data_IF_150403486047
#
_entry.id   IF_150403486047
#
_cell.length_a   1.000
_cell.length_b   1.000
_cell.length_c   1.000
_cell.angle_alpha   90.00
_cell.angle_beta   90.00
_cell.angle_gamma   90.00
#
_symmetry.space_group_name_H-M   'P 1'
#
loop_
_entity.id
_entity.type
_entity.pdbx_description
1 polymer ?
#
# COMPACT_ATOMS: atom_id res chain seq x y z
N UNK A 1 -9.09 -38.26 0.45
CA UNK A 1 -9.34 -37.93 1.61
C UNK A 1 -9.77 -36.96 1.28
N UNK A 2 -10.91 -36.96 2.72
CA UNK A 2 -11.76 -35.78 2.92
C UNK A 2 -11.85 -35.03 3.72
N UNK A 3 -11.26 -33.58 3.83
CA UNK A 3 -10.82 -32.65 4.97
C UNK A 3 -11.81 -32.31 5.57
N UNK A 4 -13.11 -32.71 5.32
CA UNK A 4 -13.92 -32.52 6.19
C UNK A 4 -14.30 -33.40 7.59
N UNK A 5 -13.39 -34.42 7.43
CA UNK A 5 -13.15 -35.57 8.50
C UNK A 5 -11.92 -35.26 9.46
N UNK A 6 -10.90 -34.27 9.45
CA UNK A 6 -9.61 -33.96 10.03
C UNK A 6 -10.05 -33.07 11.13
N UNK A 7 -10.18 -33.02 11.94
CA UNK A 7 -10.53 -31.83 12.93
C UNK A 7 -9.32 -30.65 13.21
N UNK A 8 -8.87 -29.68 13.17
CA UNK A 8 -7.38 -29.17 13.51
C UNK A 8 -7.07 -29.48 14.67
N UNK A 9 -7.74 -29.77 15.67
CA UNK A 9 -6.83 -29.73 16.64
C UNK A 9 -6.09 -31.29 16.96
N UNK A 10 -6.24 -32.54 15.77
CA UNK A 10 -5.54 -33.54 15.58
C UNK A 10 -4.11 -32.94 14.59
N UNK A 11 -4.47 -31.79 14.12
CA UNK A 11 -3.15 -31.35 13.07
C UNK A 11 -1.90 -30.31 14.12
N UNK A 12 -2.40 -30.09 15.15
CA UNK A 12 -1.97 -29.27 16.34
C UNK A 12 -1.10 -30.11 17.36
N UNK A 13 -1.46 -31.09 17.81
CA UNK A 13 -1.33 -32.15 18.37
C UNK A 13 -0.46 -32.79 17.43
N UNK A 14 -0.30 -33.75 16.13
CA UNK A 14 0.71 -33.64 15.24
C UNK A 14 1.89 -33.50 15.58
N UNK A 15 1.74 -31.82 14.91
CA UNK A 15 2.60 -30.57 15.20
C UNK A 15 3.51 -30.49 16.10
N UNK A 16 2.97 -30.66 17.63
CA UNK A 16 3.69 -30.52 18.58
C UNK A 16 4.40 -31.99 18.77
N UNK A 17 4.01 -33.18 18.63
CA UNK A 17 4.66 -34.54 18.88
C UNK A 17 5.80 -34.59 17.70
N UNK A 18 5.62 -34.04 16.84
CA UNK A 18 6.22 -33.90 15.76
C UNK A 18 8.13 -33.41 15.94
N UNK A 19 7.90 -31.60 16.47
CA UNK A 19 8.94 -30.84 17.15
C UNK A 19 9.24 -31.64 18.56
N UNK A 20 8.31 -31.99 19.35
CA UNK A 20 8.56 -32.47 20.91
C UNK A 20 9.17 -33.76 20.65
N UNK A 21 9.02 -35.28 19.54
CA UNK A 21 9.24 -36.29 19.74
C UNK A 21 8.67 -36.68 21.10
N UNK A 22 8.04 -36.25 21.66
CA UNK A 22 7.14 -37.18 22.98
C UNK A 22 6.24 -36.73 23.85
N UNK A 23 5.04 -37.87 23.91
CA UNK A 23 3.56 -37.17 23.82
C UNK A 23 3.36 -36.75 25.22
N UNK A 24 4.48 -36.68 26.60
CA UNK A 24 4.34 -36.19 27.37
C UNK A 24 4.51 -34.32 27.20
N UNK A 25 5.86 -34.14 26.45
CA UNK A 25 6.25 -32.74 26.21
C UNK A 25 5.06 -32.15 25.15
N UNK A 26 4.76 -32.82 24.14
CA UNK A 26 3.93 -32.31 23.61
C UNK A 26 2.94 -31.91 24.46
N UNK A 27 2.09 -33.20 25.08
CA UNK A 27 0.89 -32.11 25.95
C UNK A 27 1.38 -31.08 27.27
N UNK A 28 2.44 -30.98 27.34
CA UNK A 28 2.48 -30.03 28.72
C UNK A 28 2.60 -28.44 27.37
N UNK A 29 3.24 -28.90 26.09
CA UNK A 29 2.80 -27.70 25.40
C UNK A 29 1.27 -27.20 24.71
N UNK A 30 0.71 -28.19 25.09
CA UNK A 30 -0.79 -28.15 23.89
C UNK A 30 -2.09 -27.90 25.58
N UNK A 31 -1.16 -28.11 26.71
CA UNK A 31 -1.98 -28.17 27.94
C UNK A 31 -3.17 -29.41 27.77
N UNK A 32 -2.53 -30.48 27.47
CA UNK A 32 -3.59 -31.98 26.89
C UNK A 32 -2.61 -32.85 28.04
N UNK A 33 -3.59 -33.95 28.65
CA UNK A 33 -3.01 -35.11 29.12
C UNK A 33 -2.12 -36.12 28.12
N UNK A 34 -1.07 -36.88 28.94
CA UNK A 34 -0.34 -37.83 27.78
C UNK A 34 -1.37 -38.56 26.93
N UNK A 35 -2.76 -38.83 27.61
CA UNK A 35 -3.67 -39.92 27.08
C UNK A 35 -4.19 -39.09 26.21
N UNK A 36 -5.13 -38.02 26.48
CA UNK A 36 -5.57 -36.88 25.28
C UNK A 36 -4.46 -37.32 24.09
N UNK A 37 -3.21 -36.56 23.89
CA UNK A 37 -2.38 -36.25 23.06
C UNK A 37 -2.48 -37.85 22.16
N UNK A 38 -2.14 -39.06 22.80
CA UNK A 38 -2.71 -40.44 22.41
C UNK A 38 -3.64 -40.81 21.71
N UNK A 39 -4.52 -40.48 22.05
CA UNK A 39 -6.34 -40.18 21.39
C UNK A 39 -6.14 -39.53 20.39
N UNK A 40 -5.54 -38.60 20.55
CA UNK A 40 -5.77 -37.59 19.15
C UNK A 40 -4.90 -37.69 18.11
N UNK A 41 -3.50 -38.11 18.53
CA UNK A 41 -3.13 -39.26 17.29
C UNK A 41 -3.45 -40.60 16.82
N UNK A 42 -3.70 -41.27 17.43
CA UNK A 42 -4.75 -42.68 17.31
C UNK A 42 -5.68 -42.05 15.87
N UNK A 43 -6.88 -40.67 16.13
CA UNK A 43 -7.54 -40.45 15.07
C UNK A 43 -7.25 -40.00 14.09
N UNK A 44 -6.01 -39.28 14.25
CA UNK A 44 -5.26 -38.53 12.94
C UNK A 44 -4.54 -39.94 12.10
N UNK A 45 -4.24 -40.90 12.93
CA UNK A 45 -3.33 -41.97 11.74
C UNK A 45 -4.57 -43.25 10.72
N UNK A 46 -5.75 -42.99 11.93
CA UNK A 46 -7.18 -43.47 11.44
C UNK A 46 -7.31 -42.70 10.17
N UNK A 47 -7.29 -41.34 10.17
CA UNK A 47 -7.91 -40.56 8.90
C UNK A 47 -6.99 -40.24 7.93
N UNK A 48 -5.59 -40.53 8.14
CA UNK A 48 -4.21 -40.55 7.52
C UNK A 48 -3.98 -41.86 6.75
N UNK A 49 -4.17 -43.63 7.55
CA UNK A 49 -4.23 -44.27 7.18
C UNK A 49 -2.44 -44.68 7.05
N UNK A 50 -2.12 -44.24 8.59
CA UNK A 50 -0.30 -44.16 8.51
C UNK A 50 -0.21 -43.96 10.15
N UNK A 51 0.64 -44.39 10.51
CA UNK A 51 1.36 -44.23 11.68
C UNK A 51 2.04 -43.09 11.97
N UNK A 52 2.22 -42.12 11.43
CA UNK A 52 2.48 -40.99 11.65
C UNK A 52 4.32 -41.09 12.61
N UNK A 53 4.23 -42.03 13.49
CA UNK A 53 5.32 -42.09 13.93
C UNK A 53 5.63 -43.38 15.04
N UNK A 54 6.64 -43.96 15.04
CA UNK A 54 7.16 -44.94 15.39
C UNK A 54 7.45 -44.75 16.65
N UNK A 55 7.32 -45.36 17.65
CA UNK A 55 8.16 -45.60 18.81
C UNK A 55 9.26 -46.62 19.14
N UNK A 56 10.14 -45.85 19.35
CA UNK A 56 11.78 -46.35 19.43
C UNK A 56 12.31 -46.16 20.67
N UNK A 57 13.18 -46.52 21.52
CA UNK A 57 14.27 -46.71 22.39
C UNK A 57 14.48 -44.65 22.56
N UNK A 58 14.71 -44.31 21.59
CA UNK A 58 14.65 -42.66 21.25
C UNK A 58 13.53 -41.76 21.53
N UNK A 59 12.82 -42.57 21.82
CA UNK A 59 11.27 -41.55 21.30
C UNK A 59 10.23 -41.71 19.99
N UNK A 60 10.13 -41.27 19.98
CA UNK A 60 8.71 -40.98 18.49
C UNK A 60 9.36 -40.76 17.37
N UNK A 61 10.02 -41.68 16.68
CA UNK A 61 10.16 -41.29 15.34
C UNK A 61 9.35 -41.14 13.93
N UNK A 62 9.09 -40.01 13.34
CA UNK A 62 8.16 -39.76 12.38
C UNK A 62 8.78 -40.57 11.40
N UNK A 63 7.21 -41.11 10.25
CA UNK A 63 7.41 -41.92 9.65
C UNK A 63 7.33 -40.74 7.94
N UNK A 64 7.95 -41.42 6.86
CA UNK A 64 8.08 -40.80 5.35
C UNK A 64 7.57 -39.83 5.46
N UNK A 65 5.85 -39.99 5.44
CA UNK A 65 5.16 -39.60 5.35
C UNK A 65 4.68 -38.00 6.63
N UNK A 66 4.97 -38.63 7.59
CA UNK A 66 5.04 -37.64 9.03
C UNK A 66 5.94 -36.22 8.37
N UNK A 67 7.06 -36.61 7.78
CA UNK A 67 8.30 -35.80 7.59
C UNK A 67 7.60 -34.63 6.16
N UNK A 68 6.82 -35.20 5.37
CA UNK A 68 6.69 -34.95 4.19
C UNK A 68 5.70 -33.66 4.71
N UNK A 69 4.82 -34.12 5.76
CA UNK A 69 3.79 -33.23 5.63
C UNK A 69 3.84 -32.15 6.80
N UNK A 70 5.06 -32.38 7.62
CA UNK A 70 5.31 -30.93 8.72
C UNK A 70 5.78 -29.55 8.20
N UNK A 71 6.21 -29.54 7.57
CA UNK A 71 6.95 -28.60 6.91
C UNK A 71 5.16 -27.45 6.11
N UNK A 72 4.52 -28.20 5.63
CA UNK A 72 3.68 -27.80 4.60
C UNK A 72 2.42 -27.42 5.73
N UNK A 73 2.28 -28.51 6.74
CA UNK A 73 1.28 -28.35 7.58
C UNK A 73 1.20 -27.42 8.68
N UNK A 74 2.35 -26.82 9.18
CA UNK A 74 3.40 -26.11 10.20
C UNK A 74 2.65 -24.50 9.37
N UNK A 75 3.03 -24.19 8.14
CA UNK A 75 2.64 -23.13 7.60
C UNK A 75 1.08 -23.17 7.32
N UNK A 76 0.31 -24.05 7.36
CA UNK A 76 -1.20 -23.95 6.84
C UNK A 76 -1.79 -23.59 8.91
N UNK A 77 -1.47 -23.99 9.50
CA UNK A 77 -1.35 -23.82 10.94
C UNK A 77 -1.04 -22.53 11.43
N UNK A 78 -0.34 -21.89 11.02
CA UNK A 78 0.35 -20.47 11.17
C UNK A 78 -0.48 -19.42 10.31
N UNK A 79 -0.80 -19.81 8.55
CA UNK A 79 -2.17 -19.09 8.23
C UNK A 79 -3.16 -18.54 9.21
N UNK A 80 -4.11 -19.53 8.99
CA UNK A 80 -5.20 -19.72 10.28
C UNK A 80 -4.62 -19.20 11.55
N UNK A 81 -3.56 -19.51 12.15
CA UNK A 81 -3.61 -18.51 13.23
C UNK A 81 -3.35 -16.91 12.86
N UNK A 82 -2.31 -16.62 11.76
CA UNK A 82 -2.70 -14.80 11.42
C UNK A 82 -4.06 -14.57 10.74
N UNK A 83 -4.66 -15.57 10.73
CA UNK A 83 -6.14 -15.52 10.03
C UNK A 83 -6.89 -15.29 11.36
N UNK A 84 -6.89 -15.63 12.38
CA UNK A 84 -7.68 -15.48 13.61
C UNK A 84 -6.93 -14.51 14.65
N UNK A 85 -5.66 -13.77 14.07
CA UNK A 85 -5.55 -12.65 14.87
C UNK A 85 -4.39 -12.48 16.30
N UNK A 86 -4.32 -14.00 16.19
CA UNK A 86 -3.61 -14.39 17.68
C UNK A 86 -2.33 -14.39 17.63
N UNK A 87 -1.59 -13.83 17.11
CA UNK A 87 0.46 -13.62 16.89
C UNK A 87 0.11 -12.36 16.16
N UNK A 88 1.43 -11.42 17.00
CA UNK A 88 1.86 -10.59 16.67
C UNK A 88 2.67 -10.63 15.23
N UNK A 89 2.41 -9.86 14.55
CA UNK A 89 3.54 -10.00 12.82
C UNK A 89 4.65 -9.69 12.97
N UNK A 90 5.03 -10.86 12.56
CA UNK A 90 6.82 -11.01 12.87
C UNK A 90 7.46 -10.87 11.65
N UNK A 91 7.81 -9.28 11.07
CA UNK A 91 8.20 -9.08 9.40
C UNK A 91 9.49 -9.72 9.48
N UNK A 92 10.34 -10.23 10.40
CA UNK A 92 11.72 -10.94 9.83
C UNK A 92 11.29 -12.29 9.12
N UNK A 93 10.59 -12.67 9.51
CA UNK A 93 9.88 -14.33 8.89
C UNK A 93 8.64 -14.26 8.36
N UNK A 94 7.79 -12.73 8.00
CA UNK A 94 6.86 -13.30 7.25
C UNK A 94 6.79 -13.34 5.85
N UNK A 95 6.15 -14.38 5.00
CA UNK A 95 5.34 -14.51 4.17
C UNK A 95 4.25 -13.89 4.01
N UNK A 96 4.14 -13.06 2.77
CA UNK A 96 3.06 -11.99 2.81
C UNK A 96 3.14 -10.97 1.43
N UNK A 97 2.13 -11.02 0.69
CA UNK A 97 1.91 -10.02 -0.26
C UNK A 97 1.40 -8.80 0.23
N UNK A 98 1.40 -7.85 0.10
CA UNK A 98 1.18 -6.39 0.36
C UNK A 98 0.65 -5.67 -0.80
N UNK A 99 -0.73 -5.47 -1.16
CA UNK A 99 -0.90 -5.04 -2.48
C UNK A 99 -1.53 -3.26 -1.89
N UNK A 100 -0.72 -2.13 -2.67
CA UNK A 100 -0.72 -0.66 -2.11
C UNK A 100 -1.24 -0.27 -3.50
N UNK A 101 -1.77 0.36 -3.94
CA UNK A 101 -2.73 1.60 -4.56
C UNK A 101 -1.80 3.26 -4.50
N UNK A 102 -1.52 3.11 -5.89
CA UNK A 102 -0.69 4.31 -5.59
C UNK A 102 -0.68 4.93 -7.27
N UNK A 103 -0.37 6.96 -6.99
CA UNK A 103 -0.12 6.99 -8.69
C UNK A 103 1.30 7.03 -8.77
N UNK A 104 2.01 7.79 -9.44
CA UNK A 104 3.26 7.46 -10.11
C UNK A 104 4.04 8.44 -9.14
N UNK A 105 3.71 9.60 -8.66
CA UNK A 105 4.26 10.44 -8.14
C UNK A 105 4.65 9.60 -6.61
N UNK A 106 3.44 9.39 -5.79
CA UNK A 106 3.61 8.76 -4.59
C UNK A 106 4.50 7.57 -4.74
N UNK A 107 4.11 6.58 -5.75
CA UNK A 107 5.21 5.71 -6.13
C UNK A 107 6.85 5.62 -5.69
N UNK A 108 7.00 6.47 -6.60
CA UNK A 108 8.46 7.15 -6.28
C UNK A 108 8.82 8.22 -4.86
N UNK A 109 8.14 8.81 -4.55
CA UNK A 109 8.30 9.37 -2.83
C UNK A 109 8.67 8.24 -2.11
N UNK A 110 7.65 7.72 -1.68
CA UNK A 110 7.07 6.72 -0.47
C UNK A 110 7.57 5.29 -0.97
N UNK A 111 7.34 4.90 -1.74
CA UNK A 111 6.81 3.06 -2.10
C UNK A 111 8.02 2.66 -2.78
N UNK A 112 9.34 3.46 -2.96
CA UNK A 112 10.68 2.70 -3.05
C UNK A 112 11.46 3.16 -2.09
N UNK A 113 11.14 4.28 -1.46
CA UNK A 113 12.30 3.94 0.61
C UNK A 113 11.28 2.64 1.58
N UNK A 114 9.58 2.31 1.04
CA UNK A 114 9.12 1.43 1.34
C UNK A 114 9.78 0.40 0.95
N UNK A 115 9.93 -0.31 -0.12
CA UNK A 115 10.65 -1.39 -0.71
C UNK A 115 12.05 -1.64 0.08
N UNK A 116 12.77 -0.59 -0.31
CA UNK A 116 14.19 -0.79 0.95
C UNK A 116 13.89 -0.80 2.13
N UNK A 117 12.90 -0.25 3.05
CA UNK A 117 12.71 -1.12 4.51
C UNK A 117 12.43 -2.32 4.60
N UNK A 118 11.49 -2.68 3.43
CA UNK A 118 10.89 -4.47 3.31
C UNK A 118 12.33 -5.46 3.43
N UNK A 119 13.01 -4.75 2.43
CA UNK A 119 14.27 -5.49 2.58
C UNK A 119 14.69 -5.93 3.43
N UNK A 120 15.38 -4.87 4.03
CA UNK A 120 16.04 -5.12 5.59
C UNK A 120 15.02 -5.49 6.72
N UNK A 121 13.57 -4.86 6.75
CA UNK A 121 12.86 -5.99 7.89
C UNK A 121 12.16 -6.72 7.62
N UNK A 122 11.92 -6.94 6.78
CA UNK A 122 10.93 -7.99 6.16
C UNK A 122 11.09 -8.85 4.73
N UNK A 123 11.95 -9.57 4.91
CA UNK A 123 13.08 -10.25 3.50
C UNK A 123 11.90 -10.63 2.60
N UNK A 124 11.25 -11.80 3.22
CA UNK A 124 10.01 -12.95 2.18
C UNK A 124 8.58 -11.98 2.42
N UNK A 125 8.70 -10.32 2.67
CA UNK A 125 7.73 -9.83 2.25
C UNK A 125 7.32 -9.08 0.77
N UNK A 126 6.53 -9.14 -0.22
CA UNK A 126 5.71 -8.92 -1.12
C UNK A 126 5.42 -7.56 -1.29
N UNK A 127 5.75 -6.85 -2.21
CA UNK A 127 5.27 -5.34 -2.26
C UNK A 127 4.45 -5.31 -3.73
N UNK A 128 3.23 -5.58 -3.91
CA UNK A 128 2.91 -5.49 -5.37
C UNK A 128 2.04 -3.65 -5.21
N UNK A 129 2.35 -2.84 -5.97
CA UNK A 129 2.42 -1.62 -6.26
C UNK A 129 1.12 -1.50 -7.76
N UNK A 130 -0.33 -1.05 -6.89
CA UNK A 130 -0.92 -1.16 -8.74
C UNK A 130 -1.37 0.62 -8.82
N UNK A 131 -1.53 0.83 -10.19
CA UNK A 131 -2.05 2.38 -10.19
C UNK A 131 -3.33 2.65 -9.30
N UNK A 132 -3.91 4.11 -8.57
CA UNK A 132 -4.87 4.41 -8.13
C UNK A 132 -5.99 4.75 -9.07
N UNK A 133 -5.13 5.05 -10.40
CA UNK A 133 -6.10 5.37 -11.88
C UNK A 133 -6.80 4.46 -12.38
N UNK A 134 -8.11 4.76 -12.84
CA UNK A 134 -9.06 4.02 -13.93
C UNK A 134 -9.23 2.88 -13.54
N UNK A 135 -9.32 2.26 -11.97
CA UNK A 135 -9.62 1.92 -11.18
C UNK A 135 -11.08 1.86 -10.78
N UNK A 136 -12.14 1.09 -10.25
CA UNK A 136 -12.97 1.00 -9.43
C UNK A 136 -12.37 1.04 -7.57
N UNK A 137 -11.49 1.99 -7.58
CA UNK A 137 -10.78 1.76 -6.45
C UNK A 137 -11.31 1.31 -5.37
N UNK A 138 -12.39 2.00 -4.98
CA UNK A 138 -13.18 1.34 -3.73
C UNK A 138 -13.56 0.12 -3.91
N UNK A 139 -14.44 -0.23 -4.70
CA UNK A 139 -14.81 -1.60 -5.18
C UNK A 139 -13.59 -2.73 -5.18
N UNK A 140 -12.36 -2.17 -5.67
CA UNK A 140 -11.24 -3.32 -5.55
C UNK A 140 -10.54 -3.20 -3.68
N UNK A 141 -10.59 -2.08 -2.73
CA UNK A 141 -10.41 -2.18 -1.27
C UNK A 141 -11.54 -3.16 -0.99
N UNK A 142 -12.88 -2.92 -1.57
CA UNK A 142 -13.99 -3.27 -0.67
C UNK A 142 -13.89 -5.21 -0.74
N UNK A 143 -13.57 -6.04 -2.33
CA UNK A 143 -13.14 -7.45 -2.11
C UNK A 143 -11.46 -7.39 -1.84
N UNK A 144 -10.94 -6.72 -1.02
CA UNK A 144 -9.53 -7.34 -0.43
C UNK A 144 -8.39 -7.72 -1.67
N UNK A 145 -8.53 -6.71 -3.00
CA UNK A 145 -7.59 -7.16 -4.10
C UNK A 145 -6.58 -5.78 -4.06
N UNK A 146 -7.04 -4.86 -3.01
CA UNK A 146 -5.84 -3.84 -2.66
C UNK A 146 -6.26 -3.54 -0.90
N UNK A 147 -5.08 -3.61 -0.44
CA UNK A 147 -5.20 -3.70 1.10
C UNK A 147 -4.90 -2.53 1.38
N UNK A 148 -4.47 -1.11 0.79
CA UNK A 148 -4.12 0.18 1.42
C UNK A 148 -4.49 1.25 -0.46
N UNK A 149 -5.02 1.98 0.08
CA UNK A 149 -4.43 2.92 -1.25
C UNK A 149 -4.18 4.41 -0.30
N UNK A 150 -2.72 4.74 -1.45
CA UNK A 150 -2.50 6.28 -1.03
C UNK A 150 -2.79 7.12 -2.01
N UNK A 151 -3.86 8.24 -1.44
CA UNK A 151 -3.86 9.34 -2.60
C UNK A 151 -4.35 10.62 -1.88
N UNK A 152 -4.91 12.17 -2.39
CA UNK A 152 -5.71 12.62 -2.19
C UNK A 152 -7.03 12.46 -2.32
N UNK A 153 -7.35 12.47 -0.61
CA UNK A 153 -9.18 12.03 -0.75
C UNK A 153 -10.35 12.99 -0.38
N UNK A 154 -11.07 13.37 -0.80
CA UNK A 154 -11.99 14.09 -0.16
C UNK A 154 -12.95 13.89 0.28
N UNK A 155 -13.22 12.66 0.24
CA UNK A 155 -14.39 11.97 0.95
C UNK A 155 -14.13 10.46 0.85
N UNK A 156 -14.52 10.47 2.42
CA UNK A 156 -14.22 8.85 2.93
C UNK A 156 -14.79 7.71 3.29
N UNK A 157 -15.85 7.15 3.07
CA UNK A 157 -17.09 6.45 3.79
C UNK A 157 -16.77 5.83 4.22
N UNK A 158 -17.66 5.85 5.54
CA UNK A 158 -17.77 4.88 6.97
C UNK A 158 -16.97 3.54 7.29
N UNK A 159 -17.30 2.45 5.44
CA UNK A 159 -16.69 1.52 5.81
C UNK A 159 -14.92 1.34 5.15
N UNK A 160 -14.90 2.58 5.01
CA UNK A 160 -13.13 2.74 5.00
C UNK A 160 -12.57 3.44 6.28
N UNK A 161 -11.72 3.09 6.51
CA UNK A 161 -10.51 4.13 7.36
C UNK A 161 -9.71 4.69 6.75
N UNK A 162 -8.86 5.81 7.64
CA UNK A 162 -7.81 6.66 6.56
C UNK A 162 -6.73 7.62 7.97
N UNK A 163 -5.57 7.76 7.56
CA UNK A 163 -4.70 8.20 8.10
C UNK A 163 -4.18 9.04 7.33
N UNK A 164 -3.76 10.55 8.02
CA UNK A 164 -3.12 11.62 6.79
C UNK A 164 -1.40 11.21 6.90
N UNK A 165 -0.77 10.64 6.24
CA UNK A 165 0.43 10.17 5.73
C UNK A 165 1.54 11.63 5.59
N UNK A 166 0.76 12.91 4.86
CA UNK A 166 1.75 13.94 4.77
C UNK A 166 0.88 15.22 4.31
N UNK A 167 0.77 16.64 4.45
CA UNK A 167 0.24 17.75 3.76
C UNK A 167 1.40 17.95 2.76
N UNK A 168 0.86 18.92 1.97
CA UNK A 168 1.54 19.71 1.12
C UNK A 168 0.81 20.59 -0.06
N UNK A 169 1.42 21.79 -0.26
CA UNK A 169 0.49 22.51 -1.32
C UNK A 169 1.30 22.63 -2.89
N UNK A 170 0.89 22.97 -3.89
CA UNK A 170 1.42 22.96 -5.38
C UNK A 170 1.86 24.46 -5.47
N UNK A 171 2.82 24.20 -6.19
CA UNK A 171 4.26 24.92 -6.94
C UNK A 171 4.19 24.94 -8.51
N UNK A 172 5.08 25.81 -8.55
CA UNK A 172 5.09 25.96 -10.62
C UNK A 172 6.46 25.02 -10.74
N UNK A 173 6.50 24.30 -12.08
CA UNK A 173 7.69 23.85 -12.08
C UNK A 173 7.76 24.11 -13.70
N UNK A 174 8.92 24.44 -14.07
CA UNK A 174 9.62 24.98 -15.28
C UNK A 174 11.13 24.63 -15.18
N UNK A 175 11.48 24.67 -16.63
CA UNK A 175 13.09 24.60 -17.08
C UNK A 175 14.09 25.68 -16.26
N UNK A 176 15.38 25.61 -15.79
CA UNK A 176 16.22 25.70 -14.86
C UNK A 176 16.38 27.49 -15.73
N UNK A 177 16.33 27.28 -16.92
CA UNK A 177 16.62 28.66 -18.12
C UNK A 177 15.52 29.25 -18.44
N UNK A 178 14.19 28.76 -17.85
CA UNK A 178 13.06 29.71 -18.43
C UNK A 178 13.43 31.39 -18.51
N UNK A 179 12.39 31.93 -19.51
CA UNK A 179 12.60 33.36 -20.05
C UNK A 179 12.46 34.29 -18.52
N UNK A 180 11.20 33.99 -17.90
CA UNK A 180 10.78 34.53 -16.72
C UNK A 180 12.17 34.67 -15.88
N UNK A 181 13.11 33.98 -15.85
CA UNK A 181 14.11 33.98 -14.83
C UNK A 181 14.50 33.88 -13.39
N UNK A 182 14.67 34.52 -12.24
CA UNK A 182 14.54 34.63 -11.19
C UNK A 182 13.18 34.93 -10.35
N UNK A 183 12.65 35.85 -11.24
CA UNK A 183 11.21 36.76 -10.35
C UNK A 183 10.28 36.15 -10.19
N UNK A 184 9.58 36.33 -9.30
CA UNK A 184 8.02 35.84 -8.66
C UNK A 184 7.26 35.54 -10.03
N UNK A 185 6.72 34.67 -10.12
CA UNK A 185 5.88 34.12 -11.06
C UNK A 185 4.60 35.40 -10.98
N UNK A 186 3.81 35.94 -12.13
CA UNK A 186 2.21 36.60 -11.91
C UNK A 186 1.23 35.92 -12.59
N UNK A 187 0.52 36.43 -12.32
CA UNK A 187 -1.03 35.74 -12.87
C UNK A 187 -0.96 36.09 -14.53
N UNK A 188 -0.44 36.97 -15.16
CA UNK A 188 0.31 37.42 -16.69
C UNK A 188 1.13 36.31 -16.95
N UNK A 189 1.92 35.44 -16.32
CA UNK A 189 3.06 34.43 -16.79
C UNK A 189 2.14 33.52 -17.06
N UNK A 190 0.85 33.26 -16.13
CA UNK A 190 0.14 31.93 -16.15
C UNK A 190 -0.98 31.97 -17.78
N UNK A 191 -0.73 32.99 -18.30
CA UNK A 191 -1.53 33.29 -19.25
C UNK A 191 -0.71 33.72 -20.36
N UNK A 192 0.48 33.74 -20.55
CA UNK A 192 1.16 33.73 -21.28
C UNK A 192 2.20 32.66 -21.58
N UNK A 193 2.61 31.62 -20.78
CA UNK A 193 3.02 30.39 -21.12
C UNK A 193 2.17 29.49 -20.73
N UNK A 194 1.77 28.34 -21.72
CA UNK A 194 0.78 27.19 -21.34
C UNK A 194 1.22 26.03 -20.17
N UNK A 195 0.28 25.42 -19.81
CA UNK A 195 0.63 24.69 -18.76
C UNK A 195 0.52 23.12 -18.99
N UNK A 196 1.38 22.32 -18.50
CA UNK A 196 1.30 20.98 -18.79
C UNK A 196 0.62 20.32 -17.23
N UNK A 197 -0.35 19.46 -17.48
CA UNK A 197 -1.36 18.87 -16.36
C UNK A 197 -0.96 17.59 -16.42
N UNK A 198 -1.17 17.13 -15.09
CA UNK A 198 -1.43 15.38 -15.02
C UNK A 198 -2.56 14.78 -14.32
N UNK A 199 -3.25 14.28 -15.65
CA UNK A 199 -4.67 13.87 -15.29
C UNK A 199 -4.70 12.42 -14.72
N UNK A 200 -5.70 12.57 -13.63
CA UNK A 200 -5.26 10.82 -12.83
C UNK A 200 -6.90 10.44 -13.17
N UNK A 201 -7.09 10.57 -14.24
CA UNK A 201 -7.98 10.25 -14.23
C UNK A 201 -9.24 10.74 -15.10
N UNK A 202 -9.41 11.95 -15.43
CA UNK A 202 -9.95 13.15 -15.86
C UNK A 202 -11.51 13.28 -15.93
N UNK A 203 -11.95 14.20 -16.65
CA UNK A 203 -13.59 14.82 -17.41
C UNK A 203 -13.80 13.28 -18.10
N UNK A 204 -13.26 12.60 -18.72
CA UNK A 204 -13.62 11.53 -19.43
C UNK A 204 -14.43 10.06 -17.96
N UNK A 205 -13.72 10.20 -16.63
CA UNK A 205 -14.89 9.73 -15.75
C UNK A 205 -15.61 9.98 -14.96
N UNK A 206 -16.11 11.36 -15.41
CA UNK A 206 -16.88 12.01 -14.68
C UNK A 206 -16.56 12.55 -13.41
N UNK A 207 -15.61 13.39 -13.33
CA UNK A 207 -15.19 14.27 -11.99
C UNK A 207 -16.18 15.27 -12.25
N UNK A 208 -15.63 15.65 -10.97
CA UNK A 208 -16.92 16.79 -9.92
C UNK A 208 -16.07 17.94 -9.31
N UNK A 209 -15.57 19.13 -9.68
CA UNK A 209 -15.22 20.13 -8.63
C UNK A 209 -13.71 19.40 -8.33
N UNK A 210 -13.11 18.69 -9.23
CA UNK A 210 -11.64 18.14 -9.46
C UNK A 210 -11.50 16.52 -8.54
N UNK A 211 -12.86 15.74 -8.24
CA UNK A 211 -12.47 14.76 -7.69
C UNK A 211 -13.68 13.48 -8.11
N UNK A 212 -13.05 12.39 -8.85
CA UNK A 212 -13.85 10.84 -9.38
C UNK A 212 -14.55 10.58 -7.71
N UNK A 213 -15.81 10.24 -7.82
CA UNK A 213 -16.62 9.65 -6.55
C UNK A 213 -16.87 8.10 -7.02
N UNK A 214 -16.47 7.00 -6.58
CA UNK A 214 -16.35 5.86 -6.58
C UNK A 214 -17.11 5.43 -5.11
N UNK A 215 -18.19 4.67 -5.54
CA UNK A 215 -19.19 4.27 -3.93
C UNK A 215 -18.53 5.00 -2.90
N UNK A 216 -18.70 6.21 -3.06
CA UNK A 216 -18.67 7.22 -1.83
C UNK A 216 -17.11 7.68 -1.51
N UNK A 217 -16.35 7.03 -2.16
CA UNK A 217 -15.04 7.10 -2.28
C UNK A 217 -14.55 8.40 -2.88
N UNK A 218 -14.12 9.83 -2.55
CA UNK A 218 -13.85 10.83 -3.84
C UNK A 218 -12.47 10.84 -3.80
N UNK A 219 -11.86 10.31 -4.92
CA UNK A 219 -10.50 10.56 -4.99
C UNK A 219 -10.34 11.46 -6.15
N UNK A 220 -9.20 12.41 -5.91
CA UNK A 220 -8.56 13.51 -6.70
C UNK A 220 -8.12 12.79 -8.24
N UNK A 221 -8.54 13.70 -9.45
CA UNK A 221 -8.54 13.44 -10.56
C UNK A 221 -7.67 14.16 -11.55
N UNK A 222 -6.95 15.23 -10.87
CA UNK A 222 -5.59 15.63 -11.52
C UNK A 222 -4.72 16.02 -10.38
N UNK A 223 -3.43 16.17 -10.89
CA UNK A 223 -2.25 16.03 -9.34
C UNK A 223 -2.34 17.52 -9.24
N UNK A 224 -3.30 18.35 -9.05
CA UNK A 224 -2.84 19.84 -8.54
C UNK A 224 -4.67 20.07 -8.55
N UNK A 225 -4.56 21.20 -7.83
CA UNK A 225 -6.16 21.90 -7.64
C UNK A 225 -6.50 22.84 -8.75
N UNK A 226 -7.26 22.37 -9.49
CA UNK A 226 -7.86 22.96 -10.48
C UNK A 226 -9.10 23.79 -10.23
N UNK A 227 -9.21 23.97 -9.05
CA UNK A 227 -9.99 24.75 -9.07
C UNK A 227 -9.93 26.29 -8.23
N UNK A 228 -8.51 26.04 -7.40
CA UNK A 228 -7.90 26.73 -6.70
C UNK A 228 -7.12 28.10 -7.97
N UNK A 229 -6.91 27.27 -9.02
CA UNK A 229 -6.25 27.72 -10.54
C UNK A 229 -7.49 28.34 -10.74
N UNK A 230 -8.38 28.57 -11.18
CA UNK A 230 -9.59 28.69 -11.98
C UNK A 230 -9.78 29.80 -11.16
N UNK A 231 -10.05 29.95 -9.82
CA UNK A 231 -10.65 30.84 -8.48
C UNK A 231 -9.70 32.00 -8.30
N UNK A 232 -8.43 31.86 -9.09
CA UNK A 232 -7.35 32.45 -8.99
C UNK A 232 -7.72 33.73 -10.25
N UNK A 233 -8.39 33.47 -11.15
CA UNK A 233 -8.41 35.13 -11.82
C UNK A 233 -9.94 35.35 -12.15
N UNK A 234 -10.55 35.93 -12.74
CA UNK A 234 -11.93 37.10 -12.51
C UNK A 234 -13.06 36.02 -13.59
N UNK A 235 -14.18 35.80 -12.95
CA UNK A 235 -15.17 35.35 -13.86
C UNK A 235 -14.99 36.10 -14.99
N UNK A 236 -15.15 35.75 -16.31
CA UNK A 236 -15.01 35.87 -17.36
C UNK A 236 -14.05 36.46 -17.99
N UNK A 237 -12.73 36.69 -17.71
CA UNK A 237 -11.56 37.07 -18.09
C UNK A 237 -10.57 35.78 -18.89
N UNK A 238 -9.13 35.88 -19.01
CA UNK A 238 -8.70 35.23 -19.79
C UNK A 238 -8.15 33.93 -19.03
N UNK A 239 -8.20 32.86 -18.93
CA UNK A 239 -8.13 31.47 -18.55
C UNK A 239 -6.59 30.89 -18.78
N UNK A 240 -5.46 30.65 -18.15
CA UNK A 240 -4.46 29.71 -18.14
C UNK A 240 -4.63 28.71 -19.79
N UNK A 241 -3.87 28.67 -20.58
CA UNK A 241 -3.94 27.43 -21.71
C UNK A 241 -3.68 26.26 -21.17
N UNK A 242 -4.23 24.99 -21.02
CA UNK A 242 -3.56 23.66 -20.65
C UNK A 242 -3.56 23.36 -21.84
N UNK A 243 -1.91 23.37 -22.21
CA UNK A 243 -1.29 22.68 -23.63
C UNK A 243 -1.13 21.51 -23.89
N UNK A 244 -0.72 20.83 -22.68
CA UNK A 244 -0.59 18.86 -22.66
C UNK A 244 -1.29 18.75 -21.48
N UNK A 245 -1.97 17.43 -21.96
CA UNK A 245 -2.52 16.50 -20.76
C UNK A 245 -1.93 15.08 -20.56
N UNK A 246 -1.06 15.01 -19.40
CA UNK A 246 -0.34 13.46 -19.48
C UNK A 246 -0.84 12.84 -18.33
N UNK A 247 -0.77 11.32 -18.52
CA UNK A 247 -1.43 10.37 -17.39
C UNK A 247 -0.21 9.86 -15.89
N UNK A 248 0.92 10.27 -16.08
CA UNK A 248 2.12 10.07 -15.56
C UNK A 248 2.84 11.26 -15.44
N UNK A 249 3.06 12.09 -14.10
CA UNK A 249 4.19 13.31 -13.83
C UNK A 249 5.43 12.85 -14.42
N UNK A 250 5.79 12.03 -14.38
CA UNK A 250 7.37 11.05 -14.74
C UNK A 250 7.64 12.25 -16.23
N UNK A 251 6.43 12.33 -17.31
CA UNK A 251 6.81 13.04 -18.33
C UNK A 251 7.03 14.20 -18.26
N UNK A 252 6.77 15.02 -16.89
CA UNK A 252 7.10 16.10 -17.19
C UNK A 252 8.26 16.91 -16.67
N UNK A 253 9.31 16.21 -16.96
CA UNK A 253 10.70 16.78 -17.11
C UNK A 253 11.04 16.95 -18.55
N UNK A 254 10.48 15.87 -19.06
CA UNK A 254 11.05 15.74 -20.48
C UNK A 254 9.97 16.64 -21.73
N UNK A 255 8.80 16.99 -21.13
CA UNK A 255 7.52 18.09 -21.60
C UNK A 255 8.81 19.23 -21.88
N UNK A 256 8.85 19.77 -20.01
CA UNK A 256 9.90 21.18 -19.46
C UNK A 256 10.60 21.34 -20.52
N UNK A 257 11.82 20.31 -20.20
CA UNK A 257 12.92 20.65 -20.85
C UNK A 257 13.13 21.68 -22.18
N UNK A 258 12.97 21.50 -22.82
CA UNK A 258 12.58 22.30 -24.08
C UNK A 258 11.38 22.83 -24.67
N UNK A 259 10.95 23.53 -23.46
CA UNK A 259 9.82 24.40 -23.68
C UNK A 259 9.70 25.46 -22.58
N UNK A 260 9.07 26.62 -23.30
CA UNK A 260 8.44 27.47 -22.19
C UNK A 260 6.73 27.01 -21.28
N UNK A 261 6.71 25.84 -20.90
CA UNK A 261 5.94 25.52 -20.06
C UNK A 261 5.52 25.55 -18.79
N UNK A 262 4.81 25.68 -18.17
CA UNK A 262 4.74 25.27 -16.62
C UNK A 262 4.11 24.22 -16.11
N UNK A 263 4.28 23.71 -15.06
CA UNK A 263 3.72 22.62 -14.45
C UNK A 263 3.43 22.70 -13.38
N UNK A 264 1.90 23.03 -12.76
CA UNK A 264 1.11 22.57 -11.36
C UNK A 264 1.30 21.71 -10.93
N UNK A 265 2.64 21.39 -9.97
CA UNK A 265 3.01 20.06 -9.10
C UNK A 265 2.76 20.10 -7.64
N UNK A 266 2.37 18.63 -6.93
CA UNK A 266 2.91 18.92 -5.33
C UNK A 266 4.35 19.37 -4.93
N UNK A 267 4.57 20.10 -4.14
CA UNK A 267 5.73 20.60 -3.48
C UNK A 267 6.91 19.57 -3.29
N UNK A 268 7.00 18.42 -2.48
CA UNK A 268 7.60 17.49 -2.73
C UNK A 268 8.17 16.92 -4.13
N UNK A 269 7.17 16.68 -5.25
CA UNK A 269 7.69 16.21 -6.72
C UNK A 269 8.38 17.18 -7.23
N UNK A 270 8.00 18.66 -6.98
CA UNK A 270 8.46 20.17 -7.48
C UNK A 270 9.99 19.54 -6.85
N UNK A 271 10.57 19.70 -5.60
CA UNK A 271 11.89 19.42 -4.99
C UNK A 271 12.41 18.07 -5.74
N UNK A 272 11.73 17.05 -6.19
CA UNK A 272 12.50 15.92 -6.61
C UNK A 272 12.74 16.07 -7.99
N UNK A 273 11.87 16.82 -8.69
CA UNK A 273 12.24 17.73 -10.32
C UNK A 273 13.87 18.26 -10.14
N UNK A 274 13.84 19.50 -8.82
CA UNK A 274 14.98 20.08 -8.61
C UNK A 274 16.64 19.21 -8.69
N UNK A 275 16.51 18.46 -8.39
CA UNK A 275 17.40 17.83 -7.99
C UNK A 275 18.11 17.11 -8.62
N UNK A 276 17.80 16.65 -10.06
CA UNK A 276 18.24 16.24 -11.52
C UNK A 276 18.63 17.79 -12.50
N UNK A 277 18.57 18.98 -11.75
CA UNK A 277 18.92 20.17 -12.43
C UNK A 277 19.06 20.68 -13.35
N UNK A 278 17.72 20.02 -14.43
CA UNK A 278 17.66 20.93 -15.40
C UNK A 278 16.08 21.16 -15.27
N UNK A 279 15.56 21.32 -14.24
CA UNK A 279 14.11 22.02 -13.19
C UNK A 279 14.01 22.78 -12.48
N UNK A 280 13.49 24.24 -12.38
CA UNK A 280 13.59 24.73 -11.00
C UNK A 280 11.84 25.13 -10.37
N UNK A 281 11.54 25.29 -9.34
CA UNK A 281 10.42 25.10 -8.68
C UNK A 281 10.17 26.82 -8.60
N UNK A 282 9.13 27.14 -8.32
CA UNK A 282 8.56 28.86 -7.85
C UNK A 282 7.31 28.52 -7.15
N UNK A 283 7.19 29.48 -5.97
CA UNK A 283 5.71 29.81 -5.80
C UNK A 283 4.51 30.12 -7.10
N UNK A 284 3.71 29.23 -6.68
CA UNK A 284 2.19 29.78 -7.65
C UNK A 284 1.68 31.48 -7.61
N UNK A 285 1.28 31.84 -8.51
CA UNK A 285 0.85 33.32 -7.83
C UNK A 285 -0.64 33.60 -7.41
N UNK A 286 -1.14 32.60 -6.77
CA UNK A 286 -2.34 32.32 -5.96
C UNK A 286 -2.08 31.57 -4.90
N UNK A 287 -2.37 31.71 -3.52
CA UNK A 287 -2.25 30.74 -2.55
C UNK A 287 -3.16 29.17 -2.87
N UNK A 288 -2.05 28.25 -3.01
CA UNK A 288 -2.74 26.75 -3.23
C UNK A 288 -3.37 26.31 -1.83
N UNK A 289 -4.11 26.00 -2.09
CA UNK A 289 -4.94 25.19 -0.65
C UNK A 289 -4.07 23.39 -0.59
N UNK A 290 -3.96 23.79 0.84
CA UNK A 290 -3.09 22.63 1.49
C UNK A 290 -3.64 21.06 1.19
N UNK A 291 -3.19 20.16 0.66
CA UNK A 291 -3.62 18.93 0.13
C UNK A 291 -3.03 17.77 1.36
N UNK A 292 -3.86 17.09 2.16
CA UNK A 292 -3.58 15.92 2.62
C UNK A 292 -3.69 14.83 2.10
N UNK A 293 -2.24 14.31 1.38
CA UNK A 293 -1.88 12.52 1.23
C UNK A 293 -2.46 11.61 2.52
N UNK A 294 -3.22 10.89 2.60
CA UNK A 294 -4.10 10.02 3.15
C UNK A 294 -3.92 8.51 2.55
N UNK A 295 -3.34 7.57 3.57
CA UNK A 295 -3.69 5.97 2.84
C UNK A 295 -5.08 5.63 3.73
N UNK A 296 -5.80 5.19 3.20
CA UNK A 296 -6.99 4.41 3.03
C UNK A 296 -7.06 3.13 3.07
N UNK A 297 -7.92 2.20 4.05
CA UNK A 297 -8.11 1.04 4.30
C UNK A 297 -9.53 0.27 4.35
N UNK A 298 -9.98 -0.41 4.55
CA UNK A 298 -11.38 -1.42 4.71
C UNK A 298 -11.03 -1.25 6.26
N UNK A 299 -12.39 -1.20 6.74
CA UNK A 299 -12.59 -0.95 8.52
C UNK A 299 -12.44 -2.24 9.06
N UNK A 300 -12.34 -3.50 8.45
CA UNK A 300 -12.06 -4.94 8.53
C UNK A 300 -10.78 -5.00 8.94
N UNK A 301 -9.78 -4.50 8.11
CA UNK A 301 -8.34 -4.89 8.23
C UNK A 301 -8.24 -3.56 9.36
N UNK A 302 -8.74 -3.15 10.13
CA UNK A 302 -8.03 -2.29 10.93
C UNK A 302 -7.03 -3.12 11.90
N UNK A 303 -7.67 -4.28 12.17
CA UNK A 303 -7.16 -5.31 13.32
C UNK A 303 -5.90 -6.10 13.08
N UNK A 304 -5.75 -6.45 11.60
CA UNK A 304 -4.53 -7.03 10.88
C UNK A 304 -3.40 -6.75 11.43
N UNK A 305 -2.90 -7.41 12.31
CA UNK A 305 -1.24 -6.74 12.88
C UNK A 305 -0.39 -6.91 11.34
N UNK A 306 -0.32 -7.10 10.19
CA UNK A 306 0.49 -7.46 9.43
C UNK A 306 0.09 -5.68 8.68
N UNK A 307 -0.94 -5.41 8.42
CA UNK A 307 -1.70 -4.05 7.70
C UNK A 307 -1.38 -2.61 9.39
N UNK A 308 -1.20 -2.80 10.12
CA UNK A 308 -1.08 -2.19 10.94
C UNK A 308 0.66 -1.75 11.16
N UNK A 309 1.65 -2.81 10.89
CA UNK A 309 3.02 -2.35 10.76
C UNK A 309 3.31 -1.99 9.44
N UNK A 310 2.50 -2.30 8.43
CA UNK A 310 3.08 -1.41 7.23
C UNK A 310 2.83 -0.51 7.16
N UNK A 311 0.84 -0.15 7.88
CA UNK A 311 0.60 1.42 8.42
C UNK A 311 1.76 2.27 9.05
N UNK A 312 2.47 2.04 9.90
CA UNK A 312 3.19 2.35 10.87
C UNK A 312 4.67 2.77 9.93
N UNK A 313 5.06 1.75 9.20
CA UNK A 313 5.97 1.91 8.34
C UNK A 313 5.68 3.38 6.93
N UNK A 314 4.79 3.35 6.55
CA UNK A 314 3.82 4.52 5.58
C UNK A 314 4.30 5.64 6.20
N UNK A 315 3.81 5.65 7.71
CA UNK A 315 3.38 7.19 7.79
C UNK A 315 4.71 7.57 8.48
N UNK A 316 5.80 6.50 9.19
CA UNK A 316 7.08 7.09 9.04
C UNK A 316 7.80 7.42 8.14
N UNK A 317 7.78 6.98 7.29
CA UNK A 317 8.37 7.47 5.74
C UNK A 317 7.85 8.82 4.87
N UNK A 318 5.93 8.99 5.69
CA UNK A 318 5.90 9.97 4.92
C UNK A 318 6.61 11.47 5.65
N UNK A 319 6.38 11.06 7.16
CA UNK A 319 7.62 11.96 7.90
C UNK A 319 8.48 12.81 7.19
N UNK A 320 9.29 12.06 6.40
CA UNK A 320 10.30 12.18 5.94
C UNK A 320 10.16 12.98 4.44
N UNK A 321 9.29 12.68 3.65
CA UNK A 321 8.53 13.39 2.65
C UNK A 321 8.33 14.96 2.95
N UNK A 322 7.95 15.42 3.96
CA UNK A 322 7.43 16.70 4.46
C UNK A 322 8.44 17.70 4.82
N UNK A 323 9.49 16.95 5.29
CA UNK A 323 11.13 17.68 5.23
C UNK A 323 11.61 17.87 3.71
#
# INVERSE_FOLDING_TARGET
MNLGRIDLNLLRVFDAVFEDRNLVLAGKRLNLSQSAVSHALGRLRDALEDDLFVRTSKGMEPTARAVAMAAPLRNALHQIQVALGDEPFRPDVAEREFVVAANDYITMLLLGRLSQRLAAEAPMVNLVIRPSTRLDLAGQIDIGRIDIAIGIFAEVPPRFQSMMVWQQRDVLVMRQDHPIGDRAVTHDDLLNYPLVAVSLGGAEEGAVGGFIVERGLARQSEMFDRQALEDAFPEGSARPRLRVAVAHSLAIPALLRHSEMFAVVPSPLGREFERYGELKTRATPYPPPESAVRAVWHVRNAHDPALQWLRAQILDIGRQVRS
#
